data_IF_926974093503
#
_entry.id   IF_926974093503
#
_cell.length_a   1.000
_cell.length_b   1.000
_cell.length_c   1.000
_cell.angle_alpha   90.00
_cell.angle_beta   90.00
_cell.angle_gamma   90.00
#
_symmetry.space_group_name_H-M   'P 1'
#
loop_
_entity.id
_entity.type
_entity.pdbx_description
1 polymer ?
#
# COMPACT_ATOMS: atom_id res chain seq x y z
N UNK A 1 -1.79 -9.76 -22.16
CA UNK A 1 -2.80 -9.70 -21.30
C UNK A 1 -2.73 -11.13 -20.09
N UNK A 2 -2.32 -10.39 -19.09
CA UNK A 2 -1.83 -11.58 -18.11
C UNK A 2 -3.44 -11.56 -17.42
N UNK A 3 -4.45 -12.65 -17.53
CA UNK A 3 -5.64 -12.44 -16.33
C UNK A 3 -5.25 -13.64 -15.35
N UNK A 4 -4.44 -12.70 -14.25
CA UNK A 4 -4.17 -13.02 -12.84
C UNK A 4 -5.50 -12.34 -12.34
N UNK A 5 -5.94 -12.70 -11.38
CA UNK A 5 -7.16 -12.34 -10.21
C UNK A 5 -6.37 -10.86 -9.41
N UNK A 6 -6.22 -9.95 -9.89
CA UNK A 6 -5.97 -9.00 -9.19
C UNK A 6 -6.93 -8.56 -7.85
N UNK A 7 -6.86 -8.85 -7.19
CA UNK A 7 -7.79 -8.56 -5.69
C UNK A 7 -7.36 -7.28 -5.33
N UNK A 8 -7.76 -6.25 -6.08
CA UNK A 8 -7.57 -4.30 -5.43
C UNK A 8 -7.45 -5.21 -4.17
N UNK A 9 -6.54 -4.49 -2.99
CA UNK A 9 -6.67 -4.74 -1.57
C UNK A 9 -5.89 -6.05 -0.95
N UNK A 10 -5.48 -7.29 -1.87
CA UNK A 10 -5.20 -8.51 -1.40
C UNK A 10 -3.09 -8.23 -1.62
N UNK A 11 -2.33 -7.50 -0.92
CA UNK A 11 -1.16 -7.57 -1.15
C UNK A 11 -0.04 -8.24 -0.88
N UNK A 12 -0.71 -9.11 0.53
CA UNK A 12 0.36 -9.01 1.77
C UNK A 12 -0.30 -10.79 2.50
N UNK A 13 0.10 -11.96 2.09
CA UNK A 13 0.01 -12.85 3.18
C UNK A 13 0.53 -12.56 5.02
N UNK A 14 0.46 -12.73 5.98
CA UNK A 14 1.32 -11.88 6.92
C UNK A 14 1.01 -12.81 8.19
N UNK A 15 1.72 -12.77 9.09
CA UNK A 15 1.66 -13.65 10.17
C UNK A 15 0.68 -13.72 11.57
N UNK A 16 0.33 -14.36 12.16
CA UNK A 16 -0.38 -14.44 13.30
C UNK A 16 0.42 -13.18 13.94
N UNK A 17 1.74 -12.86 14.05
CA UNK A 17 2.24 -11.88 15.70
C UNK A 17 2.40 -10.18 14.58
N UNK A 18 1.68 -10.48 13.08
CA UNK A 18 1.92 -9.01 12.84
C UNK A 18 0.07 -8.99 12.87
N UNK A 19 -0.77 -9.27 12.56
CA UNK A 19 -2.14 -9.48 13.18
C UNK A 19 -1.87 -8.88 14.30
N UNK A 20 -1.21 -9.25 15.52
CA UNK A 20 -1.04 -9.40 16.81
C UNK A 20 -0.64 -7.64 17.02
N UNK A 21 0.10 -7.22 16.08
CA UNK A 21 0.60 -5.49 16.47
C UNK A 21 -0.65 -4.76 16.08
N UNK A 22 -1.32 -4.91 14.84
CA UNK A 22 -2.50 -4.27 14.75
C UNK A 22 -3.51 -4.07 15.80
N UNK A 23 -3.75 -5.26 16.43
CA UNK A 23 -4.24 -5.28 17.65
C UNK A 23 -4.31 -4.79 18.49
N UNK A 24 -2.36 -4.52 19.22
CA UNK A 24 -2.27 -4.38 20.52
C UNK A 24 -2.11 -2.38 20.37
N UNK A 25 -1.95 -1.63 18.83
CA UNK A 25 -1.93 -0.73 18.89
C UNK A 25 -3.17 0.13 18.11
N UNK A 26 -4.14 -0.71 17.85
CA UNK A 26 -5.93 -0.83 17.96
C UNK A 26 -6.02 0.05 16.70
N UNK A 27 -5.40 -0.60 15.90
CA UNK A 27 -5.22 -0.21 14.50
C UNK A 27 -7.06 -0.82 13.71
N UNK A 28 -7.81 0.08 13.37
CA UNK A 28 -8.88 -0.20 13.00
C UNK A 28 -9.18 -0.10 11.49
N UNK A 29 -10.32 -0.76 10.40
CA UNK A 29 -9.95 -0.90 8.88
C UNK A 29 -9.51 -1.99 8.33
N UNK A 30 -7.82 -2.50 9.22
CA UNK A 30 -7.92 -3.31 8.54
C UNK A 30 -8.37 -4.66 8.60
N UNK A 31 -8.57 -5.36 7.43
CA UNK A 31 -9.44 -7.04 7.39
C UNK A 31 -7.88 -7.96 7.46
N UNK A 32 -8.20 -8.47 8.30
CA UNK A 32 -7.37 -10.06 8.30
C UNK A 32 -8.13 -11.23 7.93
N UNK A 33 -8.10 -12.10 7.08
CA UNK A 33 -8.98 -13.04 6.85
C UNK A 33 -7.82 -14.27 6.82
N UNK A 34 -8.42 -15.06 7.96
CA UNK A 34 -7.13 -16.30 7.87
C UNK A 34 -7.16 -17.36 6.99
N UNK A 35 -5.92 -17.48 6.70
CA UNK A 35 -5.73 -18.81 5.44
C UNK A 35 -5.36 -20.17 6.07
N UNK A 36 -5.81 -20.97 5.03
CA UNK A 36 -4.49 -22.52 5.10
C UNK A 36 -4.06 -22.56 4.06
N UNK A 37 -2.50 -22.52 4.43
CA UNK A 37 -1.29 -23.20 3.21
C UNK A 37 -1.06 -24.48 3.56
N UNK A 38 -1.06 -25.45 2.58
CA UNK A 38 -0.77 -26.84 2.62
C UNK A 38 0.83 -27.02 3.01
N UNK A 39 1.97 -26.57 2.69
CA UNK A 39 2.73 -26.73 3.52
C UNK A 39 3.53 -25.44 4.78
N UNK A 40 2.70 -25.01 5.18
CA UNK A 40 2.64 -24.16 6.50
C UNK A 40 1.54 -24.56 7.44
N UNK A 41 2.51 -25.04 8.09
CA UNK A 41 1.62 -25.24 9.71
C UNK A 41 1.34 -23.89 10.53
N UNK A 42 1.76 -23.14 9.60
CA UNK A 42 1.48 -21.53 11.08
C UNK A 42 -0.06 -20.88 10.37
N UNK A 43 -0.78 -19.99 11.26
CA UNK A 43 -1.44 -19.53 11.07
C UNK A 43 -1.11 -18.17 9.89
N UNK A 44 -2.00 -18.45 9.21
CA UNK A 44 -1.51 -17.03 8.02
C UNK A 44 -2.15 -16.26 7.97
N UNK A 45 -2.42 -15.10 7.52
CA UNK A 45 -3.67 -14.10 7.58
C UNK A 45 -3.89 -13.29 6.16
N UNK A 46 -4.63 -13.16 5.20
CA UNK A 46 -4.68 -12.51 3.93
C UNK A 46 -4.81 -10.90 5.20
N UNK A 47 -4.17 -9.70 4.13
CA UNK A 47 -3.78 -8.49 4.85
C UNK A 47 -4.79 -7.49 3.73
N UNK A 48 -6.11 -7.21 3.83
CA UNK A 48 -6.60 -6.45 3.15
C UNK A 48 -6.73 -4.95 3.81
N UNK A 49 -6.62 -3.62 2.67
CA UNK A 49 -6.83 -2.58 3.39
C UNK A 49 -7.69 -2.21 2.24
N UNK A 50 -8.92 -1.39 2.75
CA UNK A 50 -9.54 -0.49 1.63
C UNK A 50 -8.68 0.46 1.08
N UNK A 51 -8.80 0.49 -0.19
CA UNK A 51 -7.89 1.49 -1.49
C UNK A 51 -8.55 2.90 -0.94
N UNK A 52 -7.97 3.80 -0.68
CA UNK A 52 -8.28 5.22 -0.80
C UNK A 52 -8.32 6.10 -2.00
N UNK A 53 -9.28 6.50 -2.47
CA UNK A 53 -9.27 7.41 -3.60
C UNK A 53 -8.70 8.50 -3.73
N UNK A 54 -8.13 9.36 -5.01
CA UNK A 54 -7.54 10.31 -4.88
C UNK A 54 -8.07 11.93 -4.54
N UNK A 55 -9.44 11.88 -3.88
CA UNK A 55 -9.60 12.80 -3.34
C UNK A 55 -9.39 13.22 -2.52
N UNK A 56 -8.45 12.23 -1.54
CA UNK A 56 -7.57 12.63 0.02
C UNK A 56 -6.80 13.40 -0.12
N UNK A 57 -6.21 13.77 -1.73
CA UNK A 57 -4.64 13.45 -1.67
C UNK A 57 -5.09 15.23 -1.90
N UNK A 58 -4.11 16.54 -1.26
CA UNK A 58 -3.56 17.33 -1.77
C UNK A 58 -2.89 18.05 -2.60
N UNK A 59 -3.52 18.02 -3.72
CA UNK A 59 -2.31 18.18 -4.96
C UNK A 59 -1.74 19.84 -5.14
N UNK A 60 -1.66 20.62 -3.91
CA UNK A 60 -0.84 22.08 -4.07
C UNK A 60 0.05 21.94 -3.70
N UNK A 61 0.23 20.98 -2.45
CA UNK A 61 1.48 20.62 -1.65
C UNK A 61 1.95 19.39 -1.65
N UNK A 62 1.10 18.60 -2.81
CA UNK A 62 1.95 17.34 -3.54
C UNK A 62 2.66 17.40 -4.47
N UNK A 63 3.71 16.74 -4.56
CA UNK A 63 4.97 16.47 -5.43
C UNK A 63 5.18 15.60 -6.49
N UNK A 64 5.19 15.35 -7.62
CA UNK A 64 4.95 14.44 -8.33
C UNK A 64 6.16 14.48 -9.59
N UNK A 65 7.11 13.48 -10.25
CA UNK A 65 8.01 13.70 -11.55
C UNK A 65 7.49 12.66 -12.20
N UNK A 66 8.00 12.91 -13.43
CA UNK A 66 8.31 11.76 -14.69
C UNK A 66 9.79 11.69 -14.29
N UNK A 67 9.93 10.21 -14.52
CA UNK A 67 11.64 9.37 -15.00
C UNK A 67 11.23 9.39 -16.22
N UNK A 68 12.13 10.11 -17.25
CA UNK A 68 12.39 9.54 -18.50
C UNK A 68 14.45 9.61 -18.92
N UNK A 69 14.02 8.36 -19.08
CA UNK A 69 15.70 7.95 -18.98
C UNK A 69 16.00 8.28 -17.75
N UNK A 70 17.34 9.12 -17.75
CA UNK A 70 17.92 9.58 -16.65
C UNK A 70 17.60 10.80 -15.77
N UNK A 71 17.04 11.80 -16.77
CA UNK A 71 16.39 13.02 -16.27
C UNK A 71 15.05 12.72 -15.73
N UNK A 72 14.90 13.89 -14.53
CA UNK A 72 13.66 14.12 -13.94
C UNK A 72 12.89 15.12 -14.22
N UNK A 73 11.73 15.21 -14.23
CA UNK A 73 10.85 16.16 -14.81
C UNK A 73 9.95 16.71 -13.40
N UNK A 74 10.02 17.34 -12.91
CA UNK A 74 8.76 18.20 -12.03
C UNK A 74 7.60 17.72 -12.19
N UNK A 75 6.40 17.52 -11.96
CA UNK A 75 5.02 17.78 -12.31
C UNK A 75 4.83 18.39 -11.44
N UNK A 76 3.27 19.23 -11.55
CA UNK A 76 2.59 19.95 -10.87
C UNK A 76 1.04 19.92 -10.88
N UNK A 77 0.10 19.55 -10.50
CA UNK A 77 -0.81 19.36 -10.62
C UNK A 77 -1.85 20.12 -9.63
N UNK A 78 -2.96 20.85 -10.25
CA UNK A 78 -4.14 22.21 -9.60
C UNK A 78 -4.77 20.95 -8.51
N UNK A 79 -5.44 19.75 -9.04
CA UNK A 79 -7.03 19.71 -8.56
C UNK A 79 -6.58 17.78 -8.87
N UNK A 80 -7.75 17.01 -8.81
CA UNK A 80 -8.18 16.07 -8.79
C UNK A 80 -8.16 15.24 -10.19
N UNK A 81 -9.27 16.57 -11.19
CA UNK A 81 -9.56 16.16 -12.50
C UNK A 81 -7.98 16.83 -13.52
N UNK A 82 -7.43 17.65 -13.01
CA UNK A 82 -6.60 17.90 -13.66
C UNK A 82 -5.48 16.60 -13.55
N UNK A 83 -5.19 16.06 -12.49
CA UNK A 83 -4.46 15.14 -12.10
C UNK A 83 -5.28 13.30 -13.09
N UNK A 84 -6.27 13.66 -13.12
CA UNK A 84 -6.63 12.25 -13.82
C UNK A 84 -6.63 12.29 -15.29
N UNK A 85 -6.73 13.67 -15.81
CA UNK A 85 -7.05 14.27 -17.19
C UNK A 85 -5.22 13.98 -17.89
N UNK A 86 -4.08 14.49 -16.83
CA UNK A 86 -3.14 14.79 -17.54
C UNK A 86 -2.00 13.64 -17.21
N UNK A 87 -2.38 12.73 -16.19
CA UNK A 87 -1.21 11.57 -15.56
C UNK A 87 -1.29 10.75 -16.37
N UNK A 88 0.23 10.54 -16.57
CA UNK A 88 0.59 9.26 -16.81
C UNK A 88 1.15 8.11 -16.41
N UNK A 89 1.48 7.07 -16.72
CA UNK A 89 1.42 5.60 -16.27
C UNK A 89 3.16 5.91 -15.05
N UNK A 90 3.99 6.69 -16.28
CA UNK A 90 5.11 7.21 -15.67
C UNK A 90 5.31 7.86 -14.78
N UNK A 91 3.87 8.61 -13.98
CA UNK A 91 4.39 9.85 -13.81
C UNK A 91 4.09 9.45 -11.98
N UNK A 92 5.23 9.59 -11.46
CA UNK A 92 5.87 8.72 -9.93
C UNK A 92 5.38 10.30 -9.07
N UNK A 93 5.17 9.62 -7.80
CA UNK A 93 4.76 10.69 -6.54
C UNK A 93 6.29 10.64 -5.58
N UNK A 94 6.52 12.14 -5.55
CA UNK A 94 7.68 11.95 -4.73
C UNK A 94 7.45 12.54 -3.29
N UNK A 95 6.37 13.32 -3.01
CA UNK A 95 5.71 13.62 -1.96
C UNK A 95 4.17 14.10 -2.03
N UNK A 96 3.57 12.64 -1.14
CA UNK A 96 2.28 13.22 -1.31
C UNK A 96 1.52 13.71 0.29
N UNK A 97 0.80 14.65 0.21
CA UNK A 97 0.70 15.46 1.27
C UNK A 97 -1.17 14.90 1.01
N UNK A 98 -1.73 14.13 2.04
CA UNK A 98 -2.94 14.34 2.43
C UNK A 98 -3.91 15.18 3.09
N UNK A 99 -5.14 15.11 3.28
CA UNK A 99 -6.18 16.21 4.16
C UNK A 99 -5.97 15.13 5.23
N UNK A 100 -6.58 16.55 6.32
CA UNK A 100 -6.54 15.95 7.48
C UNK A 100 -7.19 14.74 8.35
N UNK A 101 -7.86 14.23 7.35
CA UNK A 101 -9.20 13.29 8.01
C UNK A 101 -8.25 11.87 8.06
N UNK A 102 -6.61 11.89 7.42
CA UNK A 102 -5.78 10.76 7.20
C UNK A 102 -4.61 10.94 8.13
N UNK A 103 -4.47 12.17 8.84
CA UNK A 103 -3.34 12.75 9.67
C UNK A 103 -2.91 11.82 11.16
N UNK A 104 -4.14 10.89 11.44
CA UNK A 104 -3.96 9.77 12.78
C UNK A 104 -3.91 8.22 12.08
N UNK A 105 -4.19 8.17 10.81
CA UNK A 105 -4.07 7.00 10.29
C UNK A 105 -2.64 5.99 9.87
N UNK A 106 -2.63 4.70 10.72
CA UNK A 106 -1.47 4.01 10.56
C UNK A 106 -1.16 3.37 9.58
N UNK A 107 -2.33 2.99 8.71
CA UNK A 107 -2.05 1.91 7.21
C UNK A 107 -3.13 3.26 6.20
N UNK A 108 -2.80 3.53 5.07
CA UNK A 108 -3.25 4.04 3.54
C UNK A 108 -3.14 3.25 2.71
N UNK A 109 -3.48 2.96 1.82
CA UNK A 109 -3.52 2.41 0.94
C UNK A 109 -4.01 3.52 -0.56
N UNK A 110 -3.00 4.32 -0.83
CA UNK A 110 -3.25 5.26 -2.24
C UNK A 110 -3.45 4.56 -3.03
N UNK A 111 -4.45 4.47 -3.93
CA UNK A 111 -4.71 3.80 -5.54
C UNK A 111 -3.46 4.13 -6.52
N UNK A 112 -2.79 5.53 -6.16
CA UNK A 112 -1.58 5.79 -7.20
C UNK A 112 -0.26 5.10 -6.37
N UNK A 113 -0.18 5.19 -5.44
CA UNK A 113 1.26 4.77 -4.47
C UNK A 113 1.69 3.35 -3.71
N UNK A 114 0.25 2.89 -3.76
CA UNK A 114 0.30 1.65 -2.43
C UNK A 114 0.48 2.08 -1.29
N UNK A 115 0.62 0.68 -0.12
CA UNK A 115 0.45 1.21 0.89
C UNK A 115 1.59 2.18 1.77
N UNK A 116 0.95 2.94 2.65
CA UNK A 116 2.25 3.25 3.46
C UNK A 116 1.53 3.38 4.93
N UNK A 117 2.65 3.50 5.64
CA UNK A 117 2.64 2.92 7.23
C UNK A 117 2.96 3.86 8.09
N UNK A 118 2.44 3.85 9.55
CA UNK A 118 3.29 4.89 10.35
C UNK A 118 4.11 4.46 10.67
N UNK A 119 5.06 5.41 10.89
CA UNK A 119 6.23 5.42 12.06
C UNK A 119 6.02 4.40 13.56
N UNK A 120 4.92 5.09 14.06
CA UNK A 120 4.66 4.20 15.42
C UNK A 120 4.42 2.57 14.82
N UNK A 121 3.67 2.16 14.10
CA UNK A 121 3.56 0.70 13.15
C UNK A 121 4.84 0.22 12.75
N UNK A 122 5.38 0.86 12.33
CA UNK A 122 6.60 0.42 11.64
C UNK A 122 7.88 0.37 12.70
N UNK A 123 7.92 0.52 13.73
CA UNK A 123 8.71 0.67 14.91
C UNK A 123 8.16 -0.83 15.66
N UNK A 124 6.48 -0.41 15.87
CA UNK A 124 6.20 -1.94 16.84
C UNK A 124 6.21 -3.42 15.84
N UNK A 125 6.32 -3.21 14.61
CA UNK A 125 6.80 -4.19 14.08
C UNK A 125 8.25 -4.69 13.99
N UNK A 126 9.20 -4.13 13.66
CA UNK A 126 10.19 -4.03 13.82
C UNK A 126 10.73 -4.24 15.55
N UNK A 127 10.22 -3.67 16.69
CA UNK A 127 10.53 -4.04 18.12
C UNK A 127 10.23 -5.79 18.12
N UNK A 128 9.17 -6.07 17.11
CA UNK A 128 8.34 -7.39 17.36
C UNK A 128 9.48 -8.55 16.29
N UNK A 129 10.26 -7.53 16.01
CA UNK A 129 10.97 -8.30 14.79
C UNK A 129 10.37 -9.02 13.78
N UNK A 130 9.24 -8.90 13.44
CA UNK A 130 8.49 -9.16 12.22
C UNK A 130 9.06 -8.56 10.75
N UNK A 131 9.97 -9.19 10.10
CA UNK A 131 10.32 -9.38 8.42
C UNK A 131 9.76 -9.31 7.82
N UNK A 132 8.89 -8.36 7.08
CA UNK A 132 8.74 -8.50 5.97
C UNK A 132 9.70 -9.01 4.38
N UNK A 133 9.08 -9.82 3.38
CA UNK A 133 9.63 -10.15 1.98
C UNK A 133 8.92 -9.58 1.25
N UNK A 134 9.38 -8.59 0.90
CA UNK A 134 9.07 -7.99 -0.28
C UNK A 134 8.77 -8.19 -1.70
N UNK A 135 8.18 -9.51 -1.94
CA UNK A 135 7.84 -10.13 -3.04
C UNK A 135 7.46 -9.38 -4.53
N UNK A 136 8.51 -9.13 -5.15
CA UNK A 136 7.58 -7.95 -6.61
C UNK A 136 7.29 -8.28 -7.57
N UNK A 137 6.96 -9.86 -7.35
CA UNK A 137 6.50 -10.80 -8.25
C UNK A 137 6.26 -12.09 -7.40
N UNK A 138 4.92 -11.98 -6.83
CA UNK A 138 4.06 -13.03 -6.74
C UNK A 138 3.66 -13.37 -7.96
N UNK A 139 4.02 -13.73 -9.22
CA UNK A 139 3.73 -14.95 -10.09
C UNK A 139 3.78 -16.52 -9.26
N UNK A 140 3.02 -16.59 -8.63
CA UNK A 140 3.02 -18.29 -8.51
C UNK A 140 1.97 -18.94 -9.32
N UNK A 141 2.24 -19.39 -10.50
CA UNK A 141 1.68 -20.41 -11.54
C UNK A 141 1.52 -21.84 -10.81
N UNK A 142 0.73 -22.38 -10.08
CA UNK A 142 0.56 -23.74 -10.00
C UNK A 142 -0.10 -24.57 -10.83
N UNK A 143 0.03 -24.85 -11.74
CA UNK A 143 -0.36 -25.77 -12.86
C UNK A 143 0.52 -27.35 -12.95
N UNK A 144 0.04 -27.97 -12.36
CA UNK A 144 0.29 -29.58 -12.19
C UNK A 144 2.09 -29.36 -12.24
#
# INVERSE_FOLDING_TARGET
>A
MSNSPHFFGLRFIVSEKFKEVFEDLGIKDSYFKQIHLRKFDSNLYLFLNPITDYHVIDFEKSRFFKQVGIERKTLKFNDMEDFIKNKDSYDLVEECFLNDDFKNDDVIYLRSNGLFFSERLLKALEDKNIIGLATSNLITAISR
#
